data_IF_880354435423
#
_entry.id   IF_880354435423
#
_cell.length_a   1.000
_cell.length_b   1.000
_cell.length_c   1.000
_cell.angle_alpha   90.00
_cell.angle_beta   90.00
_cell.angle_gamma   90.00
#
_symmetry.space_group_name_H-M   'P 1'
#
loop_
_entity.id
_entity.type
_entity.pdbx_description
1 polymer ?
#
# COMPACT_ATOMS: atom_id res chain seq x y z
N UNK A 1 -7.63 2.37 -32.67
CA UNK A 1 -8.27 2.34 -31.46
C UNK A 1 -8.04 3.43 -30.60
N UNK A 2 -8.53 4.52 -29.89
CA UNK A 2 -7.99 5.85 -29.69
C UNK A 2 -7.80 5.64 -28.63
N UNK A 3 -6.31 6.41 -28.69
CA UNK A 3 -5.68 6.79 -27.41
C UNK A 3 -5.98 7.88 -26.07
N UNK A 4 -7.25 8.57 -26.76
CA UNK A 4 -7.87 9.78 -25.72
C UNK A 4 -8.67 8.33 -24.93
N UNK A 5 -9.00 7.04 -25.03
CA UNK A 5 -9.82 6.04 -24.68
C UNK A 5 -8.91 5.97 -23.30
N UNK A 6 -7.72 5.67 -23.99
CA UNK A 6 -6.61 5.08 -22.49
C UNK A 6 -6.24 5.91 -21.36
N UNK A 7 -6.12 7.43 -22.01
CA UNK A 7 -5.79 8.32 -21.24
C UNK A 7 -7.31 8.40 -19.91
N UNK A 8 -8.25 8.54 -20.39
CA UNK A 8 -9.69 8.25 -19.61
C UNK A 8 -9.70 7.33 -18.87
N UNK A 9 -8.97 6.05 -19.37
CA UNK A 9 -9.12 4.92 -18.59
C UNK A 9 -7.87 4.86 -17.21
N UNK A 10 -7.04 4.98 -17.84
CA UNK A 10 -5.91 5.41 -16.81
C UNK A 10 -6.34 6.56 -15.48
N UNK A 11 -6.65 7.57 -16.01
CA UNK A 11 -7.62 8.60 -15.01
C UNK A 11 -8.40 8.18 -14.31
N UNK A 12 -8.90 7.33 -14.54
CA UNK A 12 -10.46 6.49 -13.68
C UNK A 12 -9.26 5.90 -12.79
N UNK A 13 -8.47 4.58 -13.31
CA UNK A 13 -7.75 4.18 -12.50
C UNK A 13 -6.82 4.72 -11.30
N UNK A 14 -6.55 5.96 -11.93
CA UNK A 14 -5.31 6.77 -10.83
C UNK A 14 -6.79 7.38 -9.45
N UNK A 15 -7.70 7.43 -9.76
CA UNK A 15 -8.54 7.81 -8.82
C UNK A 15 -8.87 6.63 -7.80
N UNK A 16 -9.31 5.67 -8.25
CA UNK A 16 -9.35 4.61 -7.86
C UNK A 16 -8.00 4.30 -6.76
N UNK A 17 -6.92 4.26 -7.11
CA UNK A 17 -5.77 4.03 -6.76
C UNK A 17 -5.12 4.99 -5.48
N UNK A 18 -6.09 6.44 -5.73
CA UNK A 18 -6.21 7.24 -4.68
C UNK A 18 -7.16 7.04 -3.65
N UNK A 19 -7.87 6.47 -4.14
CA UNK A 19 -9.13 5.73 -3.28
C UNK A 19 -8.64 4.53 -2.57
N UNK A 20 -8.36 3.60 -2.90
CA UNK A 20 -7.30 2.55 -2.05
C UNK A 20 -6.27 2.66 -1.19
N UNK A 21 -5.14 3.92 -1.67
CA UNK A 21 -4.37 4.35 -1.09
C UNK A 21 -5.20 4.93 0.53
N UNK A 22 -6.27 5.77 0.11
CA UNK A 22 -6.86 6.25 1.50
C UNK A 22 -7.39 5.30 2.22
N UNK A 23 -8.05 4.39 2.10
CA UNK A 23 -8.73 3.35 2.76
C UNK A 23 -7.42 2.48 3.86
N UNK A 24 -6.30 1.97 2.83
CA UNK A 24 -5.45 1.41 3.13
C UNK A 24 -4.77 2.26 4.30
N UNK A 25 -4.54 3.38 4.06
CA UNK A 25 -3.50 4.34 5.26
C UNK A 25 -4.89 4.25 6.39
N UNK A 26 -6.05 4.34 6.45
CA UNK A 26 -6.57 4.42 7.44
C UNK A 26 -7.19 3.08 8.26
N UNK A 27 -6.55 1.58 7.64
CA UNK A 27 -6.27 0.68 7.75
C UNK A 27 -5.10 0.14 8.98
N UNK A 28 -4.28 1.10 8.48
CA UNK A 28 -3.23 0.86 9.03
C UNK A 28 -3.10 1.91 10.35
N UNK A 29 -3.72 3.01 10.79
CA UNK A 29 -4.26 3.86 11.60
C UNK A 29 -4.74 3.01 13.13
N UNK A 30 -6.10 1.66 12.31
CA UNK A 30 -6.80 1.16 13.38
C UNK A 30 -5.87 -0.04 13.70
N UNK A 31 -5.38 -0.29 13.04
CA UNK A 31 -4.15 -1.39 12.99
C UNK A 31 -3.08 -0.90 14.10
N UNK A 32 -2.61 -0.17 13.56
CA UNK A 32 -1.58 0.41 14.87
C UNK A 32 -2.10 1.03 16.63
N UNK A 33 -3.21 1.56 16.33
CA UNK A 33 -4.02 1.77 17.69
C UNK A 33 -4.56 0.78 18.29
N UNK A 34 -5.13 -0.35 17.89
CA UNK A 34 -5.25 -1.68 18.80
C UNK A 34 -3.93 -2.26 18.84
N UNK A 35 -3.18 -2.47 18.07
CA UNK A 35 -1.67 -2.87 18.56
C UNK A 35 -0.74 -2.61 19.96
N UNK A 36 -0.93 -1.13 19.83
CA UNK A 36 -0.56 -0.16 20.70
C UNK A 36 -0.52 -0.15 22.00
N UNK A 37 -2.21 -0.37 21.92
CA UNK A 37 -3.25 -0.95 22.72
C UNK A 37 -2.81 -2.49 24.04
N UNK A 38 -2.49 -2.98 23.01
CA UNK A 38 -2.57 -4.56 23.04
C UNK A 38 -0.90 -4.45 23.65
N UNK A 39 0.13 -3.80 23.41
CA UNK A 39 1.44 -3.60 23.31
C UNK A 39 1.87 -2.84 24.75
N UNK A 40 0.95 -2.09 25.38
CA UNK A 40 1.06 -0.97 26.54
C UNK A 40 0.65 -2.18 27.64
N UNK A 41 -0.44 -3.18 27.42
CA UNK A 41 -1.08 -3.73 28.27
C UNK A 41 0.48 -4.86 28.68
N UNK A 42 0.71 -5.73 27.53
CA UNK A 42 1.67 -6.66 27.63
C UNK A 42 2.57 -5.82 28.51
N UNK A 43 3.02 -4.76 28.50
CA UNK A 43 4.56 -4.46 28.82
C UNK A 43 4.16 -3.75 30.34
N UNK A 44 2.80 -3.51 30.70
CA UNK A 44 2.31 -3.44 32.32
C UNK A 44 2.05 -4.76 32.54
N UNK A 45 1.85 -5.52 32.52
CA UNK A 45 1.73 -6.90 32.67
C UNK A 45 3.36 -7.33 33.03
N UNK A 46 4.34 -7.51 31.95
CA UNK A 46 5.24 -7.60 32.08
C UNK A 46 6.08 -7.03 33.53
N UNK A 47 5.60 -5.55 33.55
CA UNK A 47 6.62 -4.44 34.37
C UNK A 47 6.17 -5.21 36.26
N UNK A 48 4.69 -5.59 35.92
CA UNK A 48 3.84 -6.30 37.35
C UNK A 48 4.31 -7.37 37.60
N UNK A 49 4.60 -8.49 36.81
CA UNK A 49 5.37 -9.53 36.97
C UNK A 49 6.67 -9.56 37.48
N UNK A 50 7.91 -8.78 37.29
CA UNK A 50 8.93 -8.22 37.80
C UNK A 50 8.92 -8.04 38.84
N UNK A 51 7.77 -6.87 39.18
CA UNK A 51 7.68 -6.07 40.72
C UNK A 51 7.46 -7.65 41.59
N UNK A 52 6.74 -8.63 41.08
CA UNK A 52 6.29 -9.45 42.15
C UNK A 52 7.30 -10.18 42.54
N UNK A 53 8.23 -10.51 41.53
CA UNK A 53 9.00 -11.52 41.67
C UNK A 53 10.35 -10.96 42.89
N UNK A 54 10.86 -9.82 42.34
CA UNK A 54 11.26 -8.51 43.24
C UNK A 54 10.80 -8.80 44.73
N UNK A 55 9.54 -8.28 45.00
CA UNK A 55 8.89 -8.20 46.05
C UNK A 55 9.22 -9.84 46.98
N UNK A 56 8.90 -10.79 46.46
CA UNK A 56 8.76 -12.35 46.74
C UNK A 56 10.43 -12.87 47.15
N UNK A 57 11.57 -11.94 46.23
CA UNK A 57 12.97 -12.50 46.56
C UNK A 57 13.29 -11.15 47.84
N UNK A 58 12.90 -10.67 48.25
CA UNK A 58 13.23 -9.81 49.47
C UNK A 58 12.57 -10.30 50.84
N UNK A 59 11.91 -11.13 50.75
CA UNK A 59 11.34 -11.68 51.84
C UNK A 59 10.28 -11.33 52.76
N UNK A 60 9.89 -9.83 52.23
CA UNK A 60 8.83 -9.84 53.55
C UNK A 60 7.50 -9.70 52.57
N UNK A 61 6.99 -10.43 51.92
CA UNK A 61 5.81 -10.53 51.06
C UNK A 61 4.23 -10.47 52.13
N UNK A 62 3.42 -9.33 51.90
CA UNK A 62 2.15 -9.49 52.48
C UNK A 62 1.41 -10.25 51.38
N UNK A 63 0.53 -11.40 52.13
CA UNK A 63 -0.35 -12.05 51.48
C UNK A 63 -1.52 -11.14 50.54
N UNK A 64 -2.06 -10.04 51.34
CA UNK A 64 -2.91 -9.21 50.38
C UNK A 64 -2.03 -8.85 49.07
N UNK A 65 -1.10 -8.25 49.43
CA UNK A 65 -0.31 -7.84 48.07
C UNK A 65 -0.17 -9.33 46.95
N UNK A 66 0.07 -10.34 47.43
CA UNK A 66 -0.09 -11.30 46.56
C UNK A 66 -1.45 -11.61 45.92
N UNK A 67 -2.74 -11.78 46.56
CA UNK A 67 -3.92 -11.86 45.96
C UNK A 67 -4.20 -10.86 44.86
N UNK A 68 -4.31 -9.82 45.28
CA UNK A 68 -4.15 -8.31 44.37
C UNK A 68 -3.64 -8.53 43.10
N UNK A 69 -2.27 -8.58 43.17
CA UNK A 69 -1.05 -9.28 41.90
C UNK A 69 -1.66 -10.08 41.22
N UNK A 70 -2.20 -11.00 42.00
CA UNK A 70 -2.40 -12.11 41.58
C UNK A 70 -3.68 -12.12 40.35
N UNK A 71 -4.92 -11.39 40.97
CA UNK A 71 -6.36 -10.85 40.47
C UNK A 71 -5.85 -10.04 39.16
N UNK A 72 -5.27 -9.16 39.48
CA UNK A 72 -4.74 -7.55 38.63
C UNK A 72 -3.52 -8.49 37.30
N UNK A 73 -3.04 -9.29 37.50
CA UNK A 73 -2.37 -10.35 36.36
C UNK A 73 -3.63 -11.07 35.91
N UNK A 74 -4.14 -11.41 36.10
CA UNK A 74 -5.27 -12.65 35.59
C UNK A 74 -6.47 -11.80 34.55
N UNK A 75 -6.71 -10.37 35.46
CA UNK A 75 -7.76 -9.30 34.88
C UNK A 75 -6.79 -8.70 33.47
N UNK A 76 -6.02 -8.57 33.85
CA UNK A 76 -4.87 -8.36 32.05
C UNK A 76 -4.54 -9.24 31.04
N UNK A 77 -4.67 -10.55 31.59
CA UNK A 77 -4.77 -12.06 30.74
C UNK A 77 -5.99 -12.14 29.89
N UNK A 78 -6.84 -11.91 30.63
CA UNK A 78 -8.08 -11.96 30.26
C UNK A 78 -8.44 -10.47 28.89
N UNK A 79 -8.30 -9.29 29.23
CA UNK A 79 -8.14 -8.67 28.32
C UNK A 79 -6.99 -8.94 27.16
N UNK A 80 -5.90 -9.38 27.43
CA UNK A 80 -5.06 -9.56 26.27
C UNK A 80 -5.58 -10.63 25.14
N UNK A 81 -6.33 -11.55 26.30
CA UNK A 81 -7.36 -12.64 25.61
C UNK A 81 -8.33 -12.37 24.57
N UNK A 82 -8.82 -10.80 24.59
CA UNK A 82 -10.12 -10.25 23.90
C UNK A 82 -9.34 -9.35 22.54
N UNK A 83 -8.61 -8.67 22.94
CA UNK A 83 -7.59 -7.54 22.45
C UNK A 83 -6.81 -7.87 21.22
N UNK A 84 -6.43 -9.59 21.29
CA UNK A 84 -5.52 -9.82 20.50
C UNK A 84 -6.51 -10.45 19.38
N UNK A 85 -7.08 -10.89 19.41
CA UNK A 85 -8.04 -11.65 18.16
C UNK A 85 -8.38 -10.12 17.18
N UNK A 86 -8.81 -9.02 17.95
CA UNK A 86 -8.72 -7.63 17.03
C UNK A 86 -8.24 -7.20 16.64
N UNK A 87 -6.66 -7.32 17.28
CA UNK A 87 -5.15 -6.64 16.75
C UNK A 87 -5.07 -7.84 15.17
N UNK A 88 -5.19 -9.26 15.29
CA UNK A 88 -4.85 -10.00 14.35
C UNK A 88 -6.13 -9.47 13.43
N UNK A 89 -7.76 -9.58 13.53
CA UNK A 89 -8.42 -8.90 12.40
C UNK A 89 -7.88 -7.71 11.69
N UNK A 90 -7.49 -6.57 12.55
CA UNK A 90 -7.24 -5.69 12.10
C UNK A 90 -6.32 -5.88 11.03
N UNK A 91 -4.87 -6.67 11.37
CA UNK A 91 -3.69 -6.56 10.78
C UNK A 91 -4.18 -7.10 9.08
N UNK A 92 -4.99 -8.21 9.76
CA UNK A 92 -5.48 -9.00 8.14
C UNK A 92 -6.00 -8.15 6.78
N UNK A 93 -6.85 -7.25 7.73
CA UNK A 93 -7.98 -6.20 7.23
C UNK A 93 -6.85 -5.45 6.54
N UNK A 94 -5.64 -4.91 7.23
CA UNK A 94 -4.86 -4.35 6.58
C UNK A 94 -3.91 -4.65 5.57
N UNK A 95 -3.64 -5.50 5.93
CA UNK A 95 -2.75 -6.74 4.54
C UNK A 95 -3.99 -6.60 3.40
N UNK A 96 -5.18 -6.95 3.37
CA UNK A 96 -5.56 -7.26 2.19
C UNK A 96 -6.36 -5.96 1.82
N UNK A 97 -6.24 -4.81 2.54
CA UNK A 97 -6.10 -3.20 1.78
C UNK A 97 -5.11 -3.22 0.97
N UNK A 98 -3.89 -3.60 1.66
CA UNK A 98 -2.51 -3.10 1.10
C UNK A 98 -2.31 -3.98 -0.24
N UNK A 99 -3.04 -5.26 -0.68
CA UNK A 99 -2.37 -6.25 -1.58
C UNK A 99 -3.85 -5.55 -2.87
N UNK A 100 -4.50 -4.60 -2.14
CA UNK A 100 -5.51 -3.93 -3.34
C UNK A 100 -5.12 -2.42 -3.61
N UNK A 101 -4.36 -1.94 -3.03
CA UNK A 101 -3.69 -0.95 -3.14
C UNK A 101 -2.55 -1.45 -4.40
N UNK A 102 -1.83 -2.38 -3.84
CA UNK A 102 -0.75 -3.00 -4.89
C UNK A 102 -1.39 -3.15 -6.38
N UNK A 103 -2.23 -3.85 -6.66
CA UNK A 103 -2.90 -4.19 -7.60
C UNK A 103 -3.12 -2.58 -8.58
N UNK A 104 -3.96 -1.73 -8.03
CA UNK A 104 -4.16 -0.54 -8.53
C UNK A 104 -2.62 0.52 -9.09
N UNK A 105 -1.92 0.47 -8.42
CA UNK A 105 -0.84 0.68 -8.87
C UNK A 105 -0.22 0.22 -9.96
N UNK A 106 -0.39 -1.08 -10.22
CA UNK A 106 0.34 -2.09 -11.27
C UNK A 106 -1.36 -1.62 -12.45
N UNK A 107 -2.34 -1.88 -12.36
CA UNK A 107 -3.22 -1.40 -13.05
C UNK A 107 -3.33 0.30 -13.72
N UNK A 108 -2.77 1.24 -12.74
CA UNK A 108 -2.11 2.51 -13.47
C UNK A 108 -1.21 2.43 -14.46
N UNK A 109 -0.16 1.71 -14.03
CA UNK A 109 1.24 1.85 -14.86
C UNK A 109 1.19 0.60 -15.54
N UNK A 110 0.24 -0.06 -15.97
CA UNK A 110 -0.29 -0.92 -17.60
C UNK A 110 -0.61 0.13 -18.45
N UNK A 111 -2.05 1.02 -17.90
CA UNK A 111 -2.27 1.61 -19.07
C UNK A 111 -1.33 3.04 -19.75
N UNK A 112 -0.30 3.30 -18.11
CA UNK A 112 0.55 4.35 -18.68
C UNK A 112 1.52 3.56 -19.93
N UNK A 113 1.89 2.81 -19.65
CA UNK A 113 2.47 1.84 -20.19
C UNK A 113 1.83 1.63 -21.90
N UNK A 114 0.69 1.25 -22.08
CA UNK A 114 -0.22 1.41 -23.14
C UNK A 114 -0.16 2.69 -24.29
N UNK A 115 -0.28 3.88 -23.15
CA UNK A 115 -0.44 4.99 -23.99
C UNK A 115 1.18 5.10 -24.43
N UNK A 116 2.19 4.99 -23.35
CA UNK A 116 3.31 5.18 -23.72
C UNK A 116 3.65 4.83 -25.41
N UNK A 117 3.36 3.47 -25.77
CA UNK A 117 3.53 2.31 -26.85
C UNK A 117 3.04 3.01 -28.19
N UNK A 118 1.14 3.23 -27.70
CA UNK A 118 0.62 3.87 -28.44
C UNK A 118 1.20 4.84 -29.52
N UNK A 119 1.87 5.88 -28.22
CA UNK A 119 2.76 7.22 -28.97
C UNK A 119 3.83 6.73 -29.60
N UNK A 120 4.46 5.77 -29.59
CA UNK A 120 5.72 5.32 -30.05
C UNK A 120 5.31 4.63 -31.61
N UNK A 121 4.37 4.26 -31.72
CA UNK A 121 3.77 3.57 -32.85
C UNK A 121 3.75 4.80 -33.52
N UNK A 122 2.78 5.68 -33.11
CA UNK A 122 2.13 7.11 -33.86
C UNK A 122 3.42 7.94 -34.33
N UNK A 123 4.85 8.18 -33.41
CA UNK A 123 5.39 8.58 -34.13
C UNK A 123 6.28 8.18 -34.92
N UNK A 124 6.47 6.73 -34.89
CA UNK A 124 7.37 6.18 -35.85
C UNK A 124 7.01 5.81 -37.27
N UNK A 125 5.18 6.22 -37.25
CA UNK A 125 4.67 5.97 -38.19
C UNK A 125 4.62 7.58 -39.43
N UNK A 126 4.63 8.08 -38.21
CA UNK A 126 4.87 9.76 -38.87
C UNK A 126 6.04 9.86 -39.29
N UNK A 127 7.52 9.09 -39.21
CA UNK A 127 8.55 9.58 -39.29
C UNK A 127 9.00 8.81 -40.41
N UNK A 128 8.16 8.01 -40.77
CA UNK A 128 8.03 6.96 -41.90
C UNK A 128 7.00 7.94 -43.15
N UNK A 129 6.31 7.95 -42.75
CA UNK A 129 5.57 8.87 -43.75
C UNK A 129 5.95 10.28 -44.21
N UNK A 130 6.65 10.92 -43.49
CA UNK A 130 7.65 12.11 -43.95
C UNK A 130 9.08 11.60 -44.47
N UNK A 131 9.40 10.37 -44.42
CA UNK A 131 10.61 9.70 -45.13
C UNK A 131 10.29 9.54 -46.54
N UNK A 132 8.91 8.93 -46.55
CA UNK A 132 8.40 8.56 -47.80
C UNK A 132 7.87 10.31 -48.62
N UNK A 133 7.37 10.92 -48.10
CA UNK A 133 7.41 12.17 -48.84
C UNK A 133 8.69 12.73 -49.40
N UNK A 134 9.25 12.82 -48.34
CA UNK A 134 10.43 13.63 -48.80
C UNK A 134 11.26 12.56 -49.81
N UNK A 135 11.24 11.28 -49.65
CA UNK A 135 11.98 10.88 -50.86
C UNK A 135 11.17 10.77 -52.42
N UNK A 136 9.82 10.87 -52.31
CA UNK A 136 9.06 11.52 -53.43
C UNK A 136 9.14 12.93 -53.87
N UNK A 137 9.45 13.88 -53.27
CA UNK A 137 9.70 15.24 -53.75
C UNK A 137 11.12 15.33 -54.25
N UNK A 138 11.88 14.35 -53.74
CA UNK A 138 13.21 14.53 -53.98
C UNK A 138 13.54 13.63 -55.29
N UNK A 139 12.54 13.10 -56.14
CA UNK A 139 12.75 12.29 -57.26
C UNK A 139 12.11 13.45 -58.30
N UNK A 140 10.49 14.10 -57.57
CA UNK A 140 10.38 15.31 -58.53
C UNK A 140 10.80 16.13 -59.01
N UNK A 141 11.71 16.98 -57.84
CA UNK A 141 13.10 17.71 -58.00
C UNK A 141 14.52 17.48 -59.21
N UNK A 142 14.73 16.07 -58.97
CA UNK A 142 15.59 15.69 -59.83
C UNK A 142 14.93 15.47 -61.27
N UNK A 143 13.81 15.00 -61.42
CA UNK A 143 13.07 14.87 -62.79
C UNK A 143 12.82 16.21 -63.46
N UNK A 144 12.31 17.18 -62.77
CA UNK A 144 12.23 18.40 -63.50
C UNK A 144 13.77 19.34 -63.18
N UNK A 145 14.67 18.96 -63.10
CA UNK A 145 16.16 19.06 -63.43
C UNK A 145 16.75 18.59 -64.72
N UNK A 146 16.41 17.40 -64.71
CA UNK A 146 16.77 16.42 -66.06
C UNK A 146 16.75 17.14 -67.78
N UNK A 147 14.62 16.97 -67.34
CA UNK A 147 14.13 18.19 -67.97
C UNK A 147 14.23 19.15 -68.88
N UNK A 148 15.45 20.03 -68.23
CA UNK A 148 15.76 21.07 -68.89
C UNK A 148 17.33 20.88 -69.34
#
# INVERSE_FOLDING_TARGET
MNIHAFHKLRDYQEREKEERQKKYQSAIDVFEEKATTLYNLLKEKENMEAAVDQELGSGMVDLHSIHYYQARIKNMEEEVSRLQPEVHKARQNMNRLEDQRDKAYVEVKKYEKIIDRKQQEFQNWVKYEESKEMDGISIQQFSNKVNR
#
